data_IF_803891099854
#
_entry.id   IF_803891099854
#
_cell.length_a   1.000
_cell.length_b   1.000
_cell.length_c   1.000
_cell.angle_alpha   90.00
_cell.angle_beta   90.00
_cell.angle_gamma   90.00
#
_symmetry.space_group_name_H-M   'P 1'
#
loop_
_entity.id
_entity.type
_entity.pdbx_description
1 polymer ?
#
# COMPACT_ATOMS: atom_id res chain seq x y z
N UNK A 1 -16.73 11.63 10.59
CA UNK A 1 -15.55 11.37 10.63
C UNK A 1 -15.51 9.88 10.98
N UNK A 2 -14.78 8.89 9.98
CA UNK A 2 -15.08 7.64 10.39
C UNK A 2 -14.01 7.63 11.58
N UNK A 3 -14.43 6.60 12.80
CA UNK A 3 -13.96 5.71 14.02
C UNK A 3 -12.60 5.47 13.25
N UNK A 4 -11.31 5.73 14.20
CA UNK A 4 -10.64 5.31 14.30
C UNK A 4 -10.12 3.32 14.18
N UNK A 5 -10.43 2.75 13.49
CA UNK A 5 -10.62 1.10 13.62
C UNK A 5 -8.63 1.05 13.15
N UNK A 6 -8.37 1.15 14.61
CA UNK A 6 -6.63 0.53 14.59
C UNK A 6 -7.04 -0.61 13.44
N UNK A 7 -5.96 -0.52 12.74
CA UNK A 7 -5.82 -2.28 11.85
C UNK A 7 -4.72 -2.26 12.11
N UNK A 8 -4.33 -4.07 12.44
CA UNK A 8 -3.70 -4.93 12.77
C UNK A 8 -2.06 -4.47 11.61
N UNK A 9 -1.00 -3.77 12.11
CA UNK A 9 0.13 -3.52 12.01
C UNK A 9 0.68 -4.80 10.58
N UNK A 10 0.01 -6.18 11.17
CA UNK A 10 0.70 -7.23 10.10
C UNK A 10 -0.31 -7.34 8.62
N UNK A 11 -1.31 -6.13 8.76
CA UNK A 11 -2.83 -5.89 7.69
C UNK A 11 -2.42 -5.09 6.43
N UNK A 12 -2.75 -5.34 5.17
CA UNK A 12 -2.90 -4.07 4.11
C UNK A 12 -3.63 -3.57 4.58
N UNK A 13 -3.60 -1.75 5.06
CA UNK A 13 -4.77 -1.00 4.77
C UNK A 13 -5.57 -0.68 3.92
N UNK A 14 -5.11 -1.04 2.84
CA UNK A 14 -6.02 -1.10 1.72
C UNK A 14 -7.07 -2.40 1.35
N UNK A 15 -6.42 -3.61 1.69
CA UNK A 15 -7.25 -4.91 1.08
C UNK A 15 -7.62 -5.95 2.64
N UNK A 16 -6.63 -5.59 3.82
CA UNK A 16 -6.86 -6.48 4.90
C UNK A 16 -6.38 -7.68 4.95
N UNK A 17 -5.30 -7.88 3.50
CA UNK A 17 -4.57 -9.10 3.75
C UNK A 17 -3.00 -8.92 4.64
N UNK A 18 -2.70 -9.93 4.80
CA UNK A 18 -1.17 -9.50 5.04
C UNK A 18 -0.04 -8.98 4.05
N UNK A 19 0.63 -8.07 5.11
CA UNK A 19 1.10 -7.41 4.20
C UNK A 19 2.87 -7.18 4.13
N UNK A 20 3.04 -8.62 4.97
CA UNK A 20 4.38 -9.15 4.68
C UNK A 20 5.50 -8.14 5.40
N UNK A 21 5.05 -7.54 6.08
CA UNK A 21 6.18 -6.56 6.55
C UNK A 21 7.06 -7.34 7.31
N UNK A 22 8.62 -6.98 6.69
CA UNK A 22 9.41 -7.59 7.67
C UNK A 22 9.65 -7.11 8.99
N UNK A 23 9.72 -5.96 9.46
CA UNK A 23 9.17 -5.58 10.96
C UNK A 23 8.45 -6.10 12.00
N UNK A 24 7.51 -6.47 11.16
CA UNK A 24 6.24 -7.16 11.93
C UNK A 24 6.38 -8.73 12.01
N UNK A 25 7.27 -9.07 11.09
CA UNK A 25 7.75 -10.83 11.17
C UNK A 25 8.68 -10.75 12.29
N UNK A 26 9.78 -9.78 12.05
CA UNK A 26 10.57 -10.55 12.96
C UNK A 26 10.12 -10.03 14.66
N UNK A 27 9.25 -9.14 14.72
CA UNK A 27 8.08 -8.51 16.03
C UNK A 27 7.82 -10.11 16.36
N UNK A 28 7.12 -10.71 15.02
CA UNK A 28 6.19 -11.88 15.79
C UNK A 28 7.43 -13.58 16.07
N UNK A 29 8.50 -13.64 15.10
CA UNK A 29 9.19 -14.07 15.43
C UNK A 29 10.15 -14.19 16.18
N UNK A 30 10.74 -13.28 16.86
CA UNK A 30 12.06 -13.15 17.46
C UNK A 30 13.22 -12.96 16.28
N UNK A 31 13.35 -13.69 14.67
CA UNK A 31 14.19 -13.48 13.81
C UNK A 31 14.54 -12.41 13.20
N UNK A 32 15.75 -12.53 12.51
CA UNK A 32 15.82 -10.84 12.38
C UNK A 32 15.46 -11.09 10.62
N UNK A 33 15.03 -9.95 10.33
CA UNK A 33 14.44 -10.21 8.97
C UNK A 33 15.60 -9.17 8.31
N UNK A 34 15.45 -9.91 6.73
CA UNK A 34 16.02 -9.18 5.79
C UNK A 34 15.70 -7.88 5.28
N UNK A 35 16.16 -6.56 4.77
CA UNK A 35 15.10 -5.70 4.02
C UNK A 35 13.93 -5.57 3.33
N UNK A 36 13.03 -5.50 3.86
CA UNK A 36 11.76 -5.86 3.16
C UNK A 36 11.54 -5.36 1.73
N UNK A 37 11.35 -5.74 0.82
CA UNK A 37 11.07 -4.83 -0.56
C UNK A 37 10.58 -4.16 -0.74
N UNK A 38 9.57 -3.31 0.49
CA UNK A 38 9.27 -1.83 0.29
C UNK A 38 10.06 -1.22 0.53
N UNK A 39 11.32 -1.20 1.09
CA UNK A 39 12.56 -0.08 1.20
C UNK A 39 13.20 0.01 0.23
N UNK A 40 13.08 -0.61 -0.82
CA UNK A 40 13.86 -0.29 -2.45
C UNK A 40 12.59 -0.06 -3.28
N UNK A 41 11.55 0.07 -2.59
CA UNK A 41 10.27 0.87 -3.89
C UNK A 41 10.16 1.85 -3.69
N UNK A 42 9.51 2.49 -5.01
CA UNK A 42 9.26 3.70 -5.14
C UNK A 42 7.28 3.98 -5.46
N UNK A 43 6.86 4.50 -4.20
CA UNK A 43 5.40 4.26 -4.19
C UNK A 43 5.01 5.99 -5.02
N UNK A 44 4.06 5.68 -5.16
CA UNK A 44 3.17 7.10 -6.46
C UNK A 44 2.36 7.75 -5.35
N UNK A 45 2.10 8.86 -5.42
CA UNK A 45 1.31 9.87 -4.62
C UNK A 45 -0.01 9.34 -4.60
N UNK A 46 -0.77 8.89 -5.84
CA UNK A 46 -2.10 8.22 -5.49
C UNK A 46 -2.41 7.43 -4.98
N UNK A 47 -1.35 6.30 -4.38
CA UNK A 47 -1.23 5.38 -3.63
C UNK A 47 -1.19 5.67 -1.83
N UNK A 48 -0.52 6.74 -1.77
CA UNK A 48 -0.21 7.62 -0.64
C UNK A 48 -1.56 7.96 -0.20
N UNK A 49 -2.19 8.40 -1.48
CA UNK A 49 -3.74 9.33 -1.31
C UNK A 49 -4.84 8.05 -0.74
N UNK A 50 -4.93 6.61 -1.00
CA UNK A 50 -5.94 5.53 -0.83
C UNK A 50 -5.37 5.06 0.33
N UNK A 51 -4.22 5.53 1.40
CA UNK A 51 -4.22 4.87 2.35
C UNK A 51 -4.74 5.68 3.81
N UNK A 52 -5.76 5.12 4.48
CA UNK A 52 -6.56 5.85 5.19
C UNK A 52 -5.48 7.10 6.56
N UNK A 53 -5.80 7.61 6.94
CA UNK A 53 -5.34 8.17 7.72
C UNK A 53 -4.70 7.78 9.05
N UNK A 54 -5.66 7.04 9.43
CA UNK A 54 -5.51 6.11 10.79
C UNK A 54 -4.35 4.88 10.86
N UNK A 55 -4.17 4.50 9.50
CA UNK A 55 -3.36 3.69 9.09
C UNK A 55 -2.06 4.27 8.41
N UNK A 56 -1.59 5.34 8.30
CA UNK A 56 -0.69 6.11 8.09
C UNK A 56 0.43 5.98 9.13
N UNK A 57 2.03 5.67 8.80
CA UNK A 57 2.71 4.86 9.81
C UNK A 57 2.57 4.01 10.77
N UNK A 58 1.43 3.38 10.42
CA UNK A 58 1.09 1.94 11.25
C UNK A 58 0.80 0.81 10.79
N UNK A 59 0.62 0.50 9.82
CA UNK A 59 0.20 -0.55 8.82
C UNK A 59 1.62 -0.32 7.47
N UNK A 60 2.42 -0.96 7.31
CA UNK A 60 2.89 -0.86 5.19
C UNK A 60 1.67 -1.90 4.57
N UNK A 61 1.68 -1.23 3.29
CA UNK A 61 1.10 -1.28 2.13
C UNK A 61 1.62 -2.72 1.84
N UNK A 62 1.09 -3.86 1.27
CA UNK A 62 0.87 -4.85 0.62
C UNK A 62 1.71 -4.98 -0.99
N UNK A 63 2.37 -5.97 -1.10
CA UNK A 63 3.20 -5.56 -2.75
C UNK A 63 2.31 -5.43 -4.06
N UNK A 64 1.08 -6.30 -4.00
CA UNK A 64 -0.30 -6.13 -4.85
C UNK A 64 -0.69 -4.83 -4.48
N UNK A 65 -0.98 -4.25 -3.70
CA UNK A 65 -1.75 -3.14 -3.56
C UNK A 65 -0.92 -1.51 -4.11
N UNK A 66 0.28 -1.90 -3.83
CA UNK A 66 1.87 -0.75 -4.24
C UNK A 66 1.63 -0.89 -5.94
N UNK A 67 0.81 -2.24 -6.06
CA UNK A 67 1.09 -2.11 -8.16
C UNK A 67 0.09 -1.78 -8.39
N UNK A 68 -1.14 -1.63 -7.74
CA UNK A 68 -2.56 -1.37 -8.18
C UNK A 68 -2.27 0.30 -9.11
N UNK A 69 -3.51 0.97 -9.56
CA UNK A 69 -3.58 1.90 -10.96
C UNK A 69 -3.28 2.72 -10.83
N UNK A 70 -1.74 2.99 -10.56
CA UNK A 70 -1.11 4.38 -10.66
C UNK A 70 0.49 4.06 -10.39
N UNK A 71 0.95 2.47 -10.61
CA UNK A 71 2.06 2.23 -10.65
C UNK A 71 2.85 2.10 -11.78
N UNK A 72 2.05 2.53 -13.10
CA UNK A 72 2.33 2.84 -14.76
C UNK A 72 1.71 4.41 -14.92
N UNK A 73 2.34 5.09 -15.48
CA UNK A 73 2.24 6.32 -16.29
C UNK A 73 1.59 6.03 -17.41
N UNK A 74 0.24 5.35 -17.21
CA UNK A 74 -0.91 5.44 -18.58
C UNK A 74 -1.73 6.71 -18.53
N UNK A 75 -1.95 7.19 -19.25
CA UNK A 75 -2.80 8.69 -19.53
C UNK A 75 -4.27 8.50 -19.53
N UNK A 76 -5.05 9.61 -19.09
CA UNK A 76 -6.48 9.54 -19.26
C UNK A 76 -6.93 9.42 -20.48
N UNK A 77 -7.72 8.12 -20.43
CA UNK A 77 -8.51 8.28 -21.81
C UNK A 77 -9.51 9.49 -21.81
N UNK A 78 -8.98 10.27 -22.16
CA UNK A 78 -9.69 11.54 -22.88
C UNK A 78 -9.20 11.82 -24.80
N UNK A 79 -8.97 10.72 -25.61
CA UNK A 79 -9.28 10.35 -26.76
C UNK A 79 -10.41 9.39 -27.32
N UNK A 80 -11.51 9.42 -27.04
CA UNK A 80 -12.30 8.40 -28.04
C UNK A 80 -13.55 9.26 -28.17
N UNK A 81 -13.91 10.78 -28.47
CA UNK A 81 -15.41 11.10 -29.14
C UNK A 81 -14.97 12.23 -29.83
N UNK A 82 -14.51 11.91 -30.74
CA UNK A 82 -14.41 12.70 -31.62
C UNK A 82 -14.99 12.37 -33.20
N UNK A 83 -16.33 11.33 -33.52
CA UNK A 83 -17.13 11.25 -35.09
C UNK A 83 -18.02 11.99 -34.77
N UNK A 84 -18.62 12.42 -35.91
CA UNK A 84 -18.99 12.23 -37.06
C UNK A 84 -17.71 12.69 -37.77
#
# INVERSE_FOLDING_TARGET
MNPPTVLPPEACPLCGQPNQCAQEIERATGQKQAPCWCTQATFSTALWARIPDAARNQACVCQVCSAGPDANGAMPADVAKSKP
#
